data_IF_413743090382
#
_entry.id   IF_413743090382
#
_cell.length_a   1.000
_cell.length_b   1.000
_cell.length_c   1.000
_cell.angle_alpha   90.00
_cell.angle_beta   90.00
_cell.angle_gamma   90.00
#
_symmetry.space_group_name_H-M   'P 1'
#
loop_
_entity.id
_entity.type
_entity.pdbx_description
1 polymer ?
#
# COMPACT_ATOMS: atom_id res chain seq x y z
N UNK A 1 12.24 22.88 3.91
CA UNK A 1 11.42 21.14 3.39
C UNK A 1 9.56 21.07 3.33
N UNK A 2 9.28 20.71 2.20
CA UNK A 2 7.32 20.72 1.75
C UNK A 2 7.33 19.46 3.02
N UNK A 3 6.27 19.79 3.45
CA UNK A 3 5.51 18.55 5.14
C UNK A 3 4.65 17.72 3.80
N UNK A 4 5.04 16.54 3.31
CA UNK A 4 4.24 15.62 2.99
C UNK A 4 3.05 14.63 4.32
N UNK A 5 1.65 15.09 4.28
CA UNK A 5 1.04 14.54 4.87
C UNK A 5 -0.19 13.51 3.93
N UNK A 6 -0.33 12.92 4.60
CA UNK A 6 -1.49 11.80 4.72
C UNK A 6 -2.53 11.41 5.59
N UNK A 7 -3.53 11.33 5.67
CA UNK A 7 -4.29 10.91 6.73
C UNK A 7 -4.04 9.51 6.90
N UNK A 8 -3.61 8.77 6.57
CA UNK A 8 -3.32 7.07 6.48
C UNK A 8 -1.99 6.97 5.69
N UNK A 9 -1.34 6.18 6.63
CA UNK A 9 0.08 5.76 6.33
C UNK A 9 0.14 4.37 6.50
N UNK A 10 0.80 3.49 5.20
CA UNK A 10 1.00 2.23 4.99
C UNK A 10 2.47 1.92 4.77
N UNK A 11 2.66 0.94 5.74
CA UNK A 11 4.45 0.64 5.70
C UNK A 11 4.54 -0.76 5.38
N UNK A 12 5.02 -1.18 4.14
CA UNK A 12 5.42 -2.79 3.43
C UNK A 12 3.99 -2.63 2.25
N UNK A 13 4.44 -2.64 1.27
CA UNK A 13 3.84 -2.93 -0.21
C UNK A 13 3.55 -4.09 -0.60
N UNK A 14 3.67 -5.47 0.32
CA UNK A 14 3.23 -6.70 0.44
C UNK A 14 1.71 -7.02 -0.22
N UNK A 15 0.96 -8.12 -0.07
CA UNK A 15 -0.03 -7.96 -0.17
C UNK A 15 -1.09 -7.61 0.47
N UNK A 16 -1.20 -7.39 1.80
CA UNK A 16 -1.91 -6.95 2.89
C UNK A 16 -1.81 -5.39 2.93
N UNK A 17 -0.94 -4.32 2.77
CA UNK A 17 -0.49 -3.67 2.10
C UNK A 17 -1.29 -2.77 0.99
N UNK A 18 -1.11 -3.20 -0.08
CA UNK A 18 -1.82 -3.14 -1.05
C UNK A 18 -3.32 -3.50 -1.11
N UNK A 19 -3.47 -4.16 -0.53
CA UNK A 19 -5.11 -4.96 -0.72
C UNK A 19 -6.13 -4.00 0.32
N UNK A 20 -4.82 -3.52 1.73
CA UNK A 20 -5.63 -2.36 2.98
C UNK A 20 -5.67 -1.34 2.14
N UNK A 21 -4.66 -0.77 1.76
CA UNK A 21 -4.69 0.37 0.52
C UNK A 21 -6.38 0.36 -0.16
N UNK A 22 -6.40 -0.36 -1.08
CA UNK A 22 -7.22 -0.49 -2.60
C UNK A 22 -8.97 -0.56 -1.53
N UNK A 23 -8.63 -1.18 -0.21
CA UNK A 23 -10.18 -1.35 0.37
C UNK A 23 -10.59 -0.20 1.16
N UNK A 24 -9.66 0.54 1.50
CA UNK A 24 -9.51 1.76 2.50
C UNK A 24 -10.03 2.93 1.56
N UNK A 25 -9.58 3.09 0.03
CA UNK A 25 -9.64 3.60 -1.11
C UNK A 25 -10.94 3.64 -1.59
N UNK A 26 -11.37 2.59 -2.18
CA UNK A 26 -13.10 1.87 -2.27
C UNK A 26 -13.56 2.77 -1.61
N UNK A 27 -13.60 2.10 -0.19
CA UNK A 27 -14.16 2.64 0.84
C UNK A 27 -14.78 4.57 1.18
N UNK A 28 -13.56 5.04 1.00
CA UNK A 28 -13.60 6.20 0.95
C UNK A 28 -12.55 7.14 0.24
N UNK A 29 -13.40 7.47 -0.85
CA UNK A 29 -12.46 7.62 -2.05
C UNK A 29 -11.75 8.95 -1.90
N UNK A 30 -11.58 9.73 -1.00
CA UNK A 30 -11.52 10.76 -0.30
C UNK A 30 -10.19 11.38 0.40
N UNK A 31 -10.11 10.02 1.03
CA UNK A 31 -8.90 9.67 1.97
C UNK A 31 -7.56 9.66 1.13
N UNK A 32 -6.47 10.84 1.67
CA UNK A 32 -5.23 11.06 1.32
C UNK A 32 -4.38 9.15 2.06
N UNK A 33 -4.09 8.75 1.24
CA UNK A 33 -3.21 7.68 2.10
C UNK A 33 -2.12 7.65 0.64
N UNK A 34 -0.61 7.55 1.91
CA UNK A 34 0.85 6.73 1.38
C UNK A 34 0.90 5.82 1.71
N UNK A 35 1.45 4.71 1.23
CA UNK A 35 2.46 3.68 0.67
C UNK A 35 3.76 3.57 0.45
N UNK A 36 4.46 3.00 1.66
CA UNK A 36 5.80 2.80 1.33
C UNK A 36 6.39 1.35 1.74
N UNK A 37 6.94 1.72 0.36
CA UNK A 37 8.06 0.05 0.32
C UNK A 37 8.85 0.58 -0.22
N UNK A 38 10.00 -0.53 0.35
CA UNK A 38 11.54 0.19 -0.50
C UNK A 38 11.75 -0.76 -2.03
N UNK A 39 11.35 -1.99 -2.29
CA UNK A 39 11.15 -2.94 -3.69
C UNK A 39 10.45 -2.29 -4.49
N UNK A 40 10.92 -2.10 -5.66
CA UNK A 40 10.12 -1.81 -6.76
C UNK A 40 9.07 -2.98 -7.39
N UNK A 41 9.14 -4.52 -6.93
CA UNK A 41 8.61 -5.52 -7.45
C UNK A 41 7.77 -5.78 -6.32
N UNK A 42 6.55 -6.29 -6.52
CA UNK A 42 5.51 -7.27 -5.80
C UNK A 42 5.42 -8.58 -6.65
N UNK A 43 5.66 -9.60 -5.23
CA UNK A 43 5.68 -11.13 -6.26
C UNK A 43 4.59 -11.58 -5.32
N UNK A 44 3.85 -12.45 -6.12
CA UNK A 44 2.86 -13.22 -5.88
C UNK A 44 3.49 -14.95 -5.64
N UNK A 45 4.15 -14.42 -4.22
CA UNK A 45 5.05 -15.22 -3.23
C UNK A 45 4.63 -17.16 -3.41
N UNK A 46 3.48 -16.88 -3.03
CA UNK A 46 2.85 -18.82 -3.63
C UNK A 46 2.61 -19.07 -4.88
N UNK A 47 3.39 -18.63 -6.01
CA UNK A 47 3.42 -19.15 -6.66
C UNK A 47 4.78 -20.10 -6.83
N UNK A 48 5.90 -19.32 -6.61
CA UNK A 48 7.09 -20.07 -5.93
C UNK A 48 7.39 -21.37 -5.96
N UNK A 49 6.24 -22.23 -5.05
CA UNK A 49 6.71 -23.57 -5.10
C UNK A 49 5.36 -24.65 -5.78
N UNK A 50 4.99 -23.80 -6.75
CA UNK A 50 3.89 -24.71 -7.69
C UNK A 50 5.26 -25.01 -9.09
#
# INVERSE_FOLDING_TARGET
MATTHYQVLIIGGGTAGIMTAAQLKRKKKDLTIGLVEPSKDHWYQPAWTL
#
